data_IF_014536954474
#
_entry.id   IF_014536954474
#
_cell.length_a   1.000
_cell.length_b   1.000
_cell.length_c   1.000
_cell.angle_alpha   90.00
_cell.angle_beta   90.00
_cell.angle_gamma   90.00
#
_symmetry.space_group_name_H-M   'P 1'
#
loop_
_entity.id
_entity.type
_entity.pdbx_description
1 polymer ?
#
# COMPACT_ATOMS: atom_id res chain seq x y z
N UNK A 1 30.04 -0.33 7.61
CA UNK A 1 29.70 -1.64 8.26
C UNK A 1 29.18 -2.93 7.96
N UNK A 2 29.70 -3.84 7.55
CA UNK A 2 28.70 -4.91 7.12
C UNK A 2 27.99 -5.51 8.65
N UNK A 3 26.61 -5.27 8.82
CA UNK A 3 26.04 -6.08 9.51
C UNK A 3 26.48 -7.77 9.05
N UNK A 4 27.07 -8.75 10.12
CA UNK A 4 27.22 -10.33 10.04
C UNK A 4 25.84 -10.68 10.26
N UNK A 5 26.03 -10.60 8.86
CA UNK A 5 24.34 -11.97 8.08
C UNK A 5 23.66 -12.95 9.17
N UNK A 6 25.06 -13.36 10.25
CA UNK A 6 24.72 -14.43 11.22
C UNK A 6 24.23 -13.58 12.55
N UNK A 7 24.16 -12.57 12.58
CA UNK A 7 23.71 -12.09 14.01
C UNK A 7 22.31 -11.53 13.56
N UNK A 8 22.00 -10.89 12.56
CA UNK A 8 20.72 -11.19 11.95
C UNK A 8 19.49 -12.55 12.23
N UNK A 9 20.75 -13.28 11.73
CA UNK A 9 19.88 -14.86 11.32
C UNK A 9 19.33 -15.33 13.31
N UNK A 10 20.68 -15.08 13.84
CA UNK A 10 20.28 -15.59 15.12
C UNK A 10 19.45 -14.54 15.63
N UNK A 11 19.39 -13.12 15.62
CA UNK A 11 18.26 -12.33 16.06
C UNK A 11 16.76 -12.64 15.82
N UNK A 12 16.83 -13.42 14.53
CA UNK A 12 15.53 -13.41 13.73
C UNK A 12 15.25 -14.74 14.10
N UNK A 13 16.16 -15.94 14.38
CA UNK A 13 15.76 -17.22 14.78
C UNK A 13 15.42 -16.82 16.27
N UNK A 14 16.29 -16.11 17.24
CA UNK A 14 15.85 -16.10 19.03
C UNK A 14 14.28 -15.44 18.69
N UNK A 15 13.93 -14.36 17.92
CA UNK A 15 12.80 -13.93 18.31
C UNK A 15 11.92 -14.69 17.47
N UNK A 16 11.93 -15.80 16.28
CA UNK A 16 10.56 -16.64 16.34
C UNK A 16 10.85 -17.97 16.84
N UNK A 17 11.89 -18.03 17.83
CA UNK A 17 12.59 -19.24 18.44
C UNK A 17 11.20 -19.27 19.72
N UNK A 18 11.56 -17.49 20.31
CA UNK A 18 10.56 -17.30 21.05
C UNK A 18 8.89 -17.20 21.32
N UNK A 19 8.63 -17.14 19.52
CA UNK A 19 7.44 -17.16 19.38
C UNK A 19 7.12 -18.56 19.45
N UNK A 20 7.92 -19.78 18.85
CA UNK A 20 7.73 -20.88 18.94
C UNK A 20 7.63 -21.50 20.07
N UNK A 21 8.40 -21.03 21.25
CA UNK A 21 8.43 -21.65 22.37
C UNK A 21 7.38 -21.54 23.56
N UNK A 22 6.62 -20.24 23.00
CA UNK A 22 4.98 -20.43 23.60
C UNK A 22 3.96 -20.66 22.88
N UNK A 23 3.66 -21.75 22.69
CA UNK A 23 2.49 -22.05 22.01
C UNK A 23 0.90 -21.25 22.47
N UNK A 24 1.24 -20.63 23.56
CA UNK A 24 0.60 -19.26 23.72
C UNK A 24 0.97 -17.76 23.78
N UNK A 25 0.62 -16.82 22.66
CA UNK A 25 0.84 -15.78 22.29
C UNK A 25 0.24 -14.34 23.49
N UNK A 26 0.53 -15.45 25.15
CA UNK A 26 0.52 -14.92 26.16
C UNK A 26 1.59 -13.61 26.29
N UNK A 27 1.18 -12.27 26.24
CA UNK A 27 1.70 -11.07 27.10
C UNK A 27 2.61 -10.47 25.92
N UNK A 28 1.72 -10.33 24.94
CA UNK A 28 1.95 -9.57 23.67
C UNK A 28 0.54 -8.38 23.82
N UNK A 29 1.00 -7.13 23.72
CA UNK A 29 0.30 -5.85 23.68
C UNK A 29 -0.39 -5.90 22.24
N UNK A 30 -2.16 -6.05 22.76
CA UNK A 30 -3.01 -6.03 21.49
C UNK A 30 -3.88 -7.17 20.81
N UNK A 31 -3.21 -8.15 21.02
CA UNK A 31 -3.80 -9.73 20.91
C UNK A 31 -4.32 -10.08 21.95
N UNK A 32 -5.46 -10.86 21.20
CA UNK A 32 -6.44 -11.26 21.98
C UNK A 32 -6.84 -12.78 21.02
N UNK A 33 -7.64 -13.59 21.79
CA UNK A 33 -8.25 -14.59 21.76
C UNK A 33 -9.62 -14.76 20.55
N UNK A 34 -10.26 -13.64 21.06
CA UNK A 34 -11.62 -13.19 20.81
C UNK A 34 -11.78 -12.17 19.94
N UNK A 35 -12.23 -11.60 19.30
CA UNK A 35 -11.78 -10.17 18.64
C UNK A 35 -13.42 -9.36 19.33
N UNK A 36 -14.59 -9.57 20.00
CA UNK A 36 -15.24 -9.29 20.97
C UNK A 36 -13.93 -8.44 22.07
N UNK A 37 -13.33 -9.40 22.78
CA UNK A 37 -12.64 -8.69 23.49
C UNK A 37 -11.49 -7.88 22.82
N UNK A 38 -11.04 -7.99 21.68
CA UNK A 38 -9.91 -6.97 21.21
C UNK A 38 -10.95 -5.55 20.90
N UNK A 39 -12.40 -5.59 20.65
CA UNK A 39 -12.93 -4.68 20.29
C UNK A 39 -12.70 -3.74 21.61
N UNK A 40 -13.19 -4.73 22.76
CA UNK A 40 -13.46 -3.77 24.16
C UNK A 40 -12.05 -3.39 24.81
N UNK A 41 -11.13 -3.89 24.49
CA UNK A 41 -10.09 -3.25 24.93
C UNK A 41 -9.73 -2.19 24.57
N UNK A 42 -9.57 -2.25 22.94
CA UNK A 42 -9.69 -0.60 21.67
C UNK A 42 -10.65 0.10 22.10
N UNK A 43 -11.86 -0.21 22.95
CA UNK A 43 -13.01 1.12 23.38
C UNK A 43 -12.51 1.89 24.72
N UNK A 44 -11.65 0.67 25.25
CA UNK A 44 -11.18 1.40 26.79
C UNK A 44 -10.01 2.51 26.73
N UNK A 45 -9.22 1.90 25.62
CA UNK A 45 -8.00 3.06 24.98
C UNK A 45 -8.46 3.90 24.22
N UNK A 46 -9.58 4.00 23.82
CA UNK A 46 -9.70 4.84 23.03
C UNK A 46 -10.53 6.23 23.69
N UNK A 47 -11.22 5.89 24.42
CA UNK A 47 -11.77 6.94 26.30
C UNK A 47 -10.18 7.87 27.12
N UNK A 48 -9.23 6.82 26.52
CA UNK A 48 -8.10 7.70 27.05
C UNK A 48 -7.50 8.61 25.84
N UNK A 49 -7.49 8.39 24.19
CA UNK A 49 -6.72 8.33 23.26
C UNK A 49 -7.60 9.86 23.29
N UNK A 50 -8.95 9.49 23.18
CA UNK A 50 -10.20 10.73 22.67
C UNK A 50 -9.82 12.36 23.72
N UNK A 51 -9.24 11.94 24.84
CA UNK A 51 -9.14 13.40 25.72
C UNK A 51 -7.35 13.48 25.28
N UNK A 52 -6.73 13.04 24.62
CA UNK A 52 -5.33 13.67 24.45
C UNK A 52 -5.12 14.70 23.57
N UNK A 53 -4.16 15.87 23.76
CA UNK A 53 -3.53 16.46 22.94
C UNK A 53 -3.47 15.98 21.46
N UNK A 54 -3.37 16.75 20.49
CA UNK A 54 -2.30 17.32 19.34
C UNK A 54 -0.79 16.28 19.95
N UNK A 55 0.05 17.16 20.59
CA UNK A 55 0.86 17.19 21.41
C UNK A 55 1.87 15.88 21.49
N UNK A 56 0.85 15.36 22.71
CA UNK A 56 0.23 14.05 23.23
C UNK A 56 0.31 12.57 22.26
N UNK A 57 -0.45 12.78 21.04
CA UNK A 57 -0.73 11.92 20.23
C UNK A 57 0.50 12.16 18.94
N UNK A 58 1.19 13.43 18.93
CA UNK A 58 2.44 13.35 18.18
C UNK A 58 3.79 12.55 18.42
N UNK A 59 3.57 12.56 20.12
CA UNK A 59 4.84 12.02 20.66
C UNK A 59 4.87 10.99 21.00
N UNK A 60 3.40 9.70 20.59
CA UNK A 60 3.74 8.47 20.49
C UNK A 60 4.02 7.73 18.95
N UNK A 61 3.39 8.97 18.10
CA UNK A 61 3.50 9.02 16.62
C UNK A 61 5.14 8.67 16.28
N UNK A 62 5.66 10.19 17.29
CA UNK A 62 7.06 10.18 16.99
C UNK A 62 7.82 8.44 17.38
N UNK A 63 7.32 8.29 18.25
CA UNK A 63 7.80 6.36 18.87
C UNK A 63 7.31 5.28 18.16
N UNK A 64 6.16 5.20 17.68
CA UNK A 64 6.46 4.70 16.51
C UNK A 64 7.07 4.64 15.31
N UNK A 65 7.56 5.72 14.68
CA UNK A 65 8.37 5.80 13.61
C UNK A 65 9.54 5.44 14.14
N UNK A 66 10.20 5.69 15.61
CA UNK A 66 11.47 5.40 15.99
C UNK A 66 11.63 3.58 15.80
N UNK A 67 10.44 3.30 16.36
CA UNK A 67 10.48 1.90 16.55
C UNK A 67 10.58 0.93 14.94
N UNK A 68 9.84 1.66 14.28
CA UNK A 68 9.78 1.21 12.84
C UNK A 68 11.17 1.18 12.33
N UNK A 69 12.03 2.16 12.32
CA UNK A 69 13.06 2.16 11.87
C UNK A 69 14.11 1.10 12.39
N UNK A 70 14.08 1.41 13.54
CA UNK A 70 14.64 0.07 14.30
C UNK A 70 14.31 -1.39 14.08
N UNK A 71 13.27 -1.36 13.66
CA UNK A 71 12.71 -2.97 13.63
C UNK A 71 12.60 -2.90 11.87
N UNK A 72 13.05 -1.90 11.14
CA UNK A 72 12.71 -2.33 10.02
C UNK A 72 13.47 -3.72 9.05
N UNK A 73 14.52 -3.99 9.33
CA UNK A 73 15.05 -5.92 8.86
C UNK A 73 14.01 -6.52 9.54
N UNK A 74 14.12 -6.55 10.72
CA UNK A 74 12.97 -7.49 11.13
C UNK A 74 11.71 -8.19 10.58
N UNK A 75 11.35 -6.53 10.56
CA UNK A 75 9.90 -6.88 9.79
C UNK A 75 9.78 -7.06 8.48
N UNK A 76 11.04 -6.38 7.60
CA UNK A 76 10.91 -7.04 6.27
C UNK A 76 11.60 -8.58 5.92
N UNK A 77 12.10 -9.11 7.01
CA UNK A 77 12.87 -10.53 6.83
C UNK A 77 11.46 -11.67 7.51
N UNK A 78 10.64 -11.16 8.37
CA UNK A 78 9.12 -11.72 8.38
C UNK A 78 8.13 -11.39 7.99
N UNK A 79 7.94 -10.43 7.42
CA UNK A 79 7.13 -10.21 6.03
C UNK A 79 7.19 -11.38 5.12
N UNK A 80 8.61 -11.65 4.65
CA UNK A 80 9.31 -12.04 3.16
C UNK A 80 8.95 -13.67 3.97
N UNK A 81 9.32 -14.13 4.65
CA UNK A 81 9.24 -15.33 5.54
C UNK A 81 8.03 -15.68 5.40
N UNK A 82 7.25 -15.08 5.94
CA UNK A 82 5.68 -15.53 6.18
C UNK A 82 4.79 -16.01 5.25
N UNK A 83 5.18 -14.35 4.21
CA UNK A 83 4.10 -14.85 3.01
C UNK A 83 4.83 -14.99 1.80
N UNK A 84 6.15 -15.48 1.62
CA UNK A 84 6.96 -15.85 0.32
C UNK A 84 6.91 -14.88 -0.66
N UNK A 85 6.29 -13.42 -0.26
CA UNK A 85 6.44 -12.26 -1.48
C UNK A 85 7.48 -11.28 -1.25
N UNK A 86 7.93 -10.85 -2.38
CA UNK A 86 8.77 -9.61 -2.52
C UNK A 86 10.48 -10.05 -1.99
N UNK A 87 10.95 -8.79 -1.44
CA UNK A 87 12.31 -8.99 -1.19
C UNK A 87 12.53 -8.47 -0.30
N UNK A 88 13.87 -8.86 0.62
CA UNK A 88 13.92 -7.86 2.23
C UNK A 88 14.34 -6.51 1.93
N UNK A 89 15.64 -6.01 0.80
CA UNK A 89 15.96 -5.07 0.61
C UNK A 89 15.23 -3.91 0.55
N UNK A 90 13.76 -4.30 -0.52
CA UNK A 90 12.73 -3.45 -0.75
C UNK A 90 12.19 -2.87 0.12
N UNK A 91 11.94 -3.87 0.92
CA UNK A 91 11.10 -3.77 2.37
C UNK A 91 11.19 -3.26 3.56
N UNK A 92 12.79 -3.05 3.89
CA UNK A 92 13.64 -2.70 4.07
C UNK A 92 13.50 -0.67 4.29
N UNK A 93 13.54 -0.67 2.84
CA UNK A 93 13.38 0.53 2.23
C UNK A 93 11.55 1.38 2.50
N UNK A 94 11.09 0.56 2.17
CA UNK A 94 9.29 0.85 2.42
C UNK A 94 9.12 0.74 4.43
N UNK A 95 9.92 0.52 4.43
CA UNK A 95 9.59 0.46 6.38
C UNK A 95 10.13 1.81 6.78
N UNK A 96 11.52 2.52 6.37
CA UNK A 96 11.90 3.49 6.71
C UNK A 96 11.11 4.67 5.78
N UNK A 97 10.35 4.56 4.50
CA UNK A 97 9.68 5.11 4.01
C UNK A 97 8.52 5.16 4.45
N UNK A 98 7.75 4.75 5.12
CA UNK A 98 6.63 4.52 6.29
C UNK A 98 7.11 5.30 7.47
N UNK A 99 7.90 5.17 8.16
CA UNK A 99 8.30 6.25 9.32
C UNK A 99 8.67 7.26 9.34
N UNK A 100 9.29 7.81 7.75
CA UNK A 100 9.39 8.99 7.37
C UNK A 100 8.45 10.04 6.95
N UNK A 101 7.26 8.90 5.86
CA UNK A 101 6.46 10.03 4.78
C UNK A 101 5.20 9.92 5.62
N UNK A 102 4.72 9.08 6.44
CA UNK A 102 3.47 8.62 6.87
C UNK A 102 3.19 10.03 7.85
N UNK A 103 2.09 10.58 7.11
CA UNK A 103 1.70 12.09 7.59
C UNK A 103 0.99 11.69 9.44
N UNK A 104 1.83 12.25 10.56
CA UNK A 104 0.95 12.41 11.76
C UNK A 104 -0.01 13.69 11.90
N UNK A 105 -0.11 14.09 13.01
CA UNK A 105 -1.08 15.43 13.60
C UNK A 105 -0.85 16.66 12.38
N UNK A 106 0.15 16.89 11.96
CA UNK A 106 0.22 18.19 10.99
C UNK A 106 -1.14 18.08 9.94
N UNK A 107 -1.70 17.21 9.75
CA UNK A 107 -2.67 16.81 8.62
C UNK A 107 -3.86 17.15 9.07
N UNK A 108 -4.38 17.51 10.49
CA UNK A 108 -5.28 17.84 11.21
C UNK A 108 -5.32 19.30 11.51
N UNK A 109 -6.22 19.97 10.46
CA UNK A 109 -6.15 20.86 10.60
C UNK A 109 -7.04 21.67 10.68
N UNK A 110 -7.53 23.41 11.46
CA UNK A 110 -9.08 23.54 11.77
C UNK A 110 -9.20 25.18 10.58
N UNK A 111 -10.46 24.89 10.23
CA UNK A 111 -10.69 25.29 9.35
C UNK A 111 -11.85 27.07 9.97
N UNK A 112 -11.56 28.14 9.88
CA UNK A 112 -11.65 29.01 10.74
C UNK A 112 -12.64 30.62 10.16
N UNK A 113 -13.67 30.73 9.98
CA UNK A 113 -14.45 32.20 9.05
C UNK A 113 -14.58 33.03 10.51
N UNK A 114 -14.19 34.14 10.31
CA UNK A 114 -14.47 35.21 11.01
C UNK A 114 -15.14 36.30 10.39
N UNK A 115 -16.30 37.18 11.13
CA UNK A 115 -16.53 37.87 10.51
C UNK A 115 -17.64 39.14 11.13
N UNK A 116 -18.29 39.92 10.69
CA UNK A 116 -18.86 41.06 11.79
C UNK A 116 -19.88 40.02 12.51
N UNK A 117 -20.24 39.08 11.77
CA UNK A 117 -21.23 38.31 12.67
C UNK A 117 -21.33 37.31 13.79
N UNK A 118 -19.65 37.06 14.04
CA UNK A 118 -18.81 35.70 14.74
C UNK A 118 -18.17 35.27 13.92
N UNK A 119 -17.34 34.32 14.80
CA UNK A 119 -16.54 32.92 14.52
C UNK A 119 -17.27 31.85 14.77
N UNK A 120 -17.11 30.85 12.77
CA UNK A 120 -16.95 29.49 12.79
C UNK A 120 -15.94 28.74 12.92
N UNK A 121 -15.73 28.15 13.62
CA UNK A 121 -14.63 26.81 13.70
C UNK A 121 -15.17 25.69 12.68
N UNK A 122 -14.29 25.06 12.34
CA UNK A 122 -14.73 23.44 11.76
C UNK A 122 -13.38 22.46 12.02
N UNK A 123 -13.19 21.82 12.61
CA UNK A 123 -12.49 20.97 13.54
C UNK A 123 -12.53 19.37 13.06
N UNK A 124 -11.77 18.49 12.97
CA UNK A 124 -11.42 17.51 12.35
C UNK A 124 -11.85 16.50 13.99
N UNK A 125 -12.90 15.94 13.85
CA UNK A 125 -13.01 14.88 14.87
C UNK A 125 -12.75 13.39 15.07
N UNK A 126 -12.49 12.40 16.13
CA UNK A 126 -12.38 11.13 15.30
C UNK A 126 -13.87 10.34 15.22
N UNK A 127 -13.83 9.63 14.45
CA UNK A 127 -14.96 8.11 14.90
C UNK A 127 -14.81 7.38 15.33
N UNK A 128 -14.12 7.56 16.57
CA UNK A 128 -13.73 6.42 18.07
C UNK A 128 -13.02 4.67 17.30
N UNK A 129 -13.79 3.93 17.53
CA UNK A 129 -12.83 2.37 17.17
C UNK A 129 -13.11 2.25 15.83
N UNK A 130 -11.63 2.28 14.99
CA UNK A 130 -11.71 1.91 13.59
C UNK A 130 -11.92 0.50 13.55
N UNK A 131 -12.34 -0.22 12.58
CA UNK A 131 -11.98 -1.56 12.18
C UNK A 131 -10.91 -1.56 10.51
N UNK A 132 -10.41 -2.42 10.97
CA UNK A 132 -9.17 -2.42 9.71
C UNK A 132 -9.03 -3.46 8.95
N UNK A 133 -9.03 -4.06 7.79
CA UNK A 133 -8.48 -5.12 7.24
C UNK A 133 -7.68 -5.45 6.64
N UNK A 134 -6.11 -5.56 6.64
CA UNK A 134 -5.29 -5.58 5.87
C UNK A 134 -4.64 -6.34 4.83
N UNK A 135 -4.03 -6.43 4.16
CA UNK A 135 -3.17 -7.66 3.09
C UNK A 135 -2.10 -8.09 3.30
N UNK A 136 -1.86 -9.39 2.90
CA UNK A 136 -0.86 -10.20 2.60
C UNK A 136 0.72 -9.45 2.39
N UNK A 137 0.01 -8.22 1.22
CA UNK A 137 1.62 -7.71 0.04
C UNK A 137 2.25 -6.82 0.63
N UNK A 138 1.86 -6.34 2.10
CA UNK A 138 2.57 -5.13 2.47
C UNK A 138 1.41 -5.15 4.17
N UNK A 139 1.88 -6.01 4.40
CA UNK A 139 1.14 -5.77 5.78
C UNK A 139 1.56 -5.18 6.94
N UNK A 140 3.08 -4.97 7.62
CA UNK A 140 3.49 -4.45 8.34
C UNK A 140 3.77 -2.70 8.12
N UNK A 141 3.79 -2.76 6.55
CA UNK A 141 3.77 -1.23 6.11
C UNK A 141 1.78 -0.22 6.62
N UNK A 142 1.04 -1.35 5.89
CA UNK A 142 -0.09 -0.95 6.28
C UNK A 142 -0.59 -0.78 7.29
N UNK A 143 -0.11 -1.65 8.44
CA UNK A 143 -0.74 -1.62 9.87
C UNK A 143 -0.25 -0.14 10.56
N UNK A 144 1.47 0.19 10.02
CA UNK A 144 1.96 1.27 10.12
C UNK A 144 0.98 2.70 10.08
N UNK A 145 1.05 2.33 8.67
CA UNK A 145 0.43 3.55 7.98
C UNK A 145 -1.37 4.24 8.84
N UNK A 146 -1.59 2.71 9.16
CA UNK A 146 -3.03 3.07 9.28
C UNK A 146 -3.03 3.76 10.87
N UNK A 147 -2.24 3.32 11.87
CA UNK A 147 -2.14 3.20 13.02
C UNK A 147 -1.96 4.65 13.17
N UNK A 148 -0.52 5.07 12.37
CA UNK A 148 -0.13 6.62 12.18
C UNK A 148 -1.74 7.60 12.22
N UNK A 149 -1.89 7.31 10.95
CA UNK A 149 -3.02 8.23 10.64
C UNK A 149 -4.53 8.44 11.75
N UNK A 150 -4.86 7.03 11.65
CA UNK A 150 -6.27 6.83 12.53
C UNK A 150 -5.70 7.29 14.05
N UNK A 151 -4.54 7.34 14.76
CA UNK A 151 -4.01 7.89 15.97
C UNK A 151 -4.24 9.52 15.83
N UNK A 152 -3.18 9.79 15.02
CA UNK A 152 -3.52 11.61 14.28
C UNK A 152 -4.38 11.82 14.49
N UNK A 153 -6.20 11.26 13.67
CA UNK A 153 -7.48 11.81 13.79
C UNK A 153 -7.82 11.57 15.30
N UNK A 154 -7.44 11.11 16.19
CA UNK A 154 -8.20 10.69 17.33
C UNK A 154 -8.74 9.23 17.59
N UNK A 155 -8.39 8.39 16.79
CA UNK A 155 -9.09 7.01 16.81
C UNK A 155 -7.91 5.87 17.57
N UNK A 156 -8.30 4.68 17.91
CA UNK A 156 -7.98 3.38 17.65
C UNK A 156 -8.14 3.03 16.94
N UNK A 157 -7.51 1.57 16.29
CA UNK A 157 -7.94 0.19 15.24
C UNK A 157 -8.06 -0.97 15.95
N UNK A 158 -9.04 -1.49 15.56
CA UNK A 158 -9.27 -2.98 15.68
C UNK A 158 -8.74 -3.85 14.39
N UNK A 159 -7.75 -4.44 13.79
CA UNK A 159 -7.13 -5.24 12.91
C UNK A 159 -7.46 -6.53 12.90
N UNK A 160 -7.89 -6.78 11.44
CA UNK A 160 -7.84 -8.60 11.16
C UNK A 160 -7.35 -8.54 9.75
N UNK A 161 -6.15 -8.83 10.02
CA UNK A 161 -5.02 -9.29 8.86
C UNK A 161 -5.59 -10.15 7.92
N UNK A 162 -4.70 -10.22 7.01
CA UNK A 162 -4.81 -11.42 5.74
C UNK A 162 -4.07 -12.93 6.70
N UNK A 163 -5.02 -14.01 6.48
CA UNK A 163 -4.34 -14.83 7.81
C UNK A 163 -2.44 -15.62 7.49
N UNK A 164 -2.15 -15.11 6.27
CA UNK A 164 -0.61 -15.48 5.41
C UNK A 164 0.16 -14.29 5.82
N UNK A 165 0.00 -13.05 6.73
CA UNK A 165 0.51 -12.42 7.29
C UNK A 165 0.42 -12.02 8.84
N UNK A 166 -0.19 -12.96 9.57
CA UNK A 166 -0.72 -13.07 10.54
C UNK A 166 0.61 -12.46 11.61
N UNK A 167 1.61 -13.13 11.81
CA UNK A 167 2.86 -13.20 12.53
C UNK A 167 2.96 -11.75 12.60
N UNK A 168 3.56 -11.45 10.90
CA UNK A 168 4.20 -10.47 10.82
C UNK A 168 3.36 -9.30 11.53
N UNK A 169 1.73 -8.92 11.55
CA UNK A 169 0.84 -8.29 11.71
C UNK A 169 0.85 -8.02 13.36
N UNK A 170 0.47 -8.99 13.98
CA UNK A 170 1.20 -9.29 15.34
C UNK A 170 1.90 -8.83 15.89
N UNK A 171 3.29 -8.83 15.70
CA UNK A 171 4.59 -8.47 16.18
C UNK A 171 4.50 -6.72 15.54
N UNK A 172 3.88 -6.11 14.49
CA UNK A 172 3.83 -4.73 14.22
C UNK A 172 2.87 -3.86 15.66
N UNK A 173 1.68 -4.74 15.61
CA UNK A 173 1.00 -4.35 16.21
C UNK A 173 1.27 -4.16 18.10
N UNK A 174 1.91 -5.11 18.44
CA UNK A 174 2.82 -5.54 19.80
C UNK A 174 3.82 -3.82 20.02
N UNK A 175 4.09 -3.68 19.14
CA UNK A 175 6.15 -2.90 18.58
C UNK A 175 4.95 -1.39 18.87
N UNK A 176 3.64 -1.37 17.96
CA UNK A 176 2.77 0.14 18.19
C UNK A 176 2.36 -0.15 19.59
N UNK A 177 1.90 -0.68 20.19
CA UNK A 177 1.31 -0.74 21.51
C UNK A 177 2.48 -0.27 22.71
N UNK A 178 4.05 -1.37 22.40
CA UNK A 178 5.09 -0.19 22.72
C UNK A 178 5.11 0.48 22.94
N UNK A 179 5.21 1.03 21.80
CA UNK A 179 5.58 2.73 21.41
C UNK A 179 4.79 3.51 21.75
N UNK A 180 3.50 3.17 22.33
CA UNK A 180 2.63 4.03 22.69
C UNK A 180 2.83 4.29 23.87
N UNK A 181 3.01 3.04 25.16
CA UNK A 181 3.29 2.99 26.51
C UNK A 181 4.09 3.86 27.18
N UNK A 182 5.92 3.08 26.15
CA UNK A 182 6.80 4.20 25.96
C UNK A 182 6.77 5.79 25.88
N UNK A 183 5.55 6.08 25.35
CA UNK A 183 5.60 7.87 25.11
C UNK A 183 4.66 8.33 26.23
N UNK A 184 3.98 7.27 26.87
CA UNK A 184 2.49 7.89 28.00
C UNK A 184 1.96 7.85 27.36
N UNK A 185 1.48 6.88 26.53
CA UNK A 185 0.27 6.73 25.94
C UNK A 185 -0.53 5.75 26.39
N UNK A 186 -1.88 4.79 26.16
CA UNK A 186 -2.52 3.64 26.60
C UNK A 186 -2.01 2.63 25.52
N UNK A 187 -1.85 1.46 26.42
CA UNK A 187 -1.87 0.04 25.73
C UNK A 187 -3.16 -0.09 24.78
N UNK A 188 -3.24 -0.94 23.68
CA UNK A 188 -4.49 -1.59 23.36
C UNK A 188 -4.76 -0.38 21.73
N UNK A 189 -4.15 0.57 21.42
CA UNK A 189 -4.59 1.47 20.67
C UNK A 189 -4.66 1.23 19.14
N UNK A 190 -3.87 -0.08 18.75
CA UNK A 190 -3.94 -0.90 17.81
C UNK A 190 -3.80 -2.15 18.55
N UNK A 191 -5.48 -3.10 17.81
CA UNK A 191 -5.14 -4.54 18.81
C UNK A 191 -5.63 -5.35 16.99
N UNK A 192 -5.73 -6.85 17.48
CA UNK A 192 -6.24 -8.21 16.85
C UNK A 192 -6.18 -9.17 17.39
N UNK A 193 -6.76 -10.25 16.81
CA UNK A 193 -7.07 -11.62 17.31
C UNK A 193 -5.46 -12.46 16.74
N UNK A 194 -5.34 -13.30 17.56
CA UNK A 194 -4.29 -14.45 17.18
C UNK A 194 -4.60 -15.37 15.96
N UNK A 195 -5.61 -15.46 15.67
CA UNK A 195 -5.99 -16.23 14.29
C UNK A 195 -7.37 -15.43 13.63
N UNK A 196 -7.24 -14.69 12.69
CA UNK A 196 -7.78 -14.03 12.18
C UNK A 196 -8.68 -14.71 10.90
N UNK A 197 -9.73 -14.93 10.85
CA UNK A 197 -10.73 -15.54 9.70
C UNK A 197 -11.59 -14.20 9.13
N UNK A 198 -12.49 -15.30 8.33
CA UNK A 198 -14.00 -14.40 7.76
C UNK A 198 -14.50 -13.99 8.78
N UNK A 199 -14.48 -15.14 9.89
CA UNK A 199 -15.95 -14.89 11.13
C UNK A 199 -15.23 -13.59 11.73
N UNK A 200 -14.12 -13.73 12.00
CA UNK A 200 -13.83 -12.21 12.98
C UNK A 200 -13.75 -11.71 12.54
N UNK A 201 -13.72 -11.17 10.83
CA UNK A 201 -13.76 -9.93 10.22
C UNK A 201 -15.62 -9.39 10.27
N UNK A 202 -16.38 -10.55 9.78
CA UNK A 202 -17.88 -10.29 10.31
C UNK A 202 -17.58 -9.60 11.61
N UNK A 203 -17.62 -10.50 12.67
CA UNK A 203 -17.88 -9.89 13.80
C UNK A 203 -17.49 -8.20 13.95
N UNK A 204 -16.06 -8.03 13.23
CA UNK A 204 -15.81 -6.43 13.77
C UNK A 204 -16.94 -5.60 12.44
N UNK A 205 -16.97 -5.95 11.01
CA UNK A 205 -17.97 -5.35 10.18
C UNK A 205 -19.03 -5.05 10.86
N UNK A 206 -19.71 -5.89 11.71
CA UNK A 206 -20.74 -6.30 12.19
C UNK A 206 -20.92 -5.32 14.08
N UNK A 207 -19.81 -4.80 14.05
CA UNK A 207 -19.97 -4.34 15.95
C UNK A 207 -20.34 -3.21 15.98
N UNK A 208 -21.18 -2.80 16.98
CA UNK A 208 -21.98 -1.37 16.94
C UNK A 208 -20.71 -0.33 17.37
N UNK A 209 -19.89 -0.69 17.91
CA UNK A 209 -18.66 0.04 18.73
C UNK A 209 -17.79 0.37 16.92
N UNK A 210 -18.08 -0.52 15.97
CA UNK A 210 -16.77 -0.04 15.31
C UNK A 210 -17.87 0.92 14.08
N UNK A 211 -17.29 2.29 13.76
CA UNK A 211 -18.08 3.00 13.13
C UNK A 211 -17.45 3.65 11.97
N UNK A 212 -16.15 3.27 11.71
CA UNK A 212 -15.55 3.11 10.61
C UNK A 212 -14.96 2.25 10.16
N UNK A 213 -15.27 1.67 8.97
CA UNK A 213 -14.38 0.32 8.47
C UNK A 213 -13.31 0.68 7.61
N UNK A 214 -12.60 0.09 7.06
CA UNK A 214 -10.94 0.36 5.84
C UNK A 214 -10.45 -1.29 5.21
N UNK A 215 -10.88 -1.07 4.23
CA UNK A 215 -10.21 -1.95 3.74
C UNK A 215 -9.02 -2.15 2.68
N UNK A 216 -7.94 -2.79 2.92
CA UNK A 216 -6.66 -2.75 2.03
C UNK A 216 -6.57 -4.28 1.29
N UNK A 217 -6.80 -4.49 0.08
CA UNK A 217 -6.71 -5.82 -0.21
C UNK A 217 -7.47 -6.29 -1.29
N UNK A 218 -7.55 -7.28 -2.02
CA UNK A 218 -8.96 -7.71 -3.17
C UNK A 218 -9.88 -6.84 -3.21
N UNK A 219 -10.67 -7.68 -4.28
CA UNK A 219 -11.65 -6.57 -4.92
C UNK A 219 -13.00 -7.48 -4.29
N UNK A 220 -13.01 -8.65 -3.59
CA UNK A 220 -14.24 -9.27 -2.30
C UNK A 220 -14.10 -8.37 -1.19
N UNK A 221 -12.59 -8.40 -0.74
CA UNK A 221 -12.77 -7.45 0.82
C UNK A 221 -13.38 -6.01 0.47
N UNK A 222 -13.00 -5.45 -0.20
CA UNK A 222 -13.12 -4.24 -0.93
C UNK A 222 -14.73 -4.11 -0.98
N UNK A 223 -15.36 -5.11 -1.93
CA UNK A 223 -16.66 -4.78 -1.67
C UNK A 223 -17.49 -6.08 -0.88
N UNK A 224 -17.07 -6.34 0.14
CA UNK A 224 -17.53 -6.60 1.61
C UNK A 224 -17.48 -5.73 3.10
N UNK A 225 -16.39 -4.95 2.85
CA UNK A 225 -16.95 -4.18 3.68
C UNK A 225 -18.08 -2.93 2.94
N UNK A 226 -17.94 -2.34 2.02
CA UNK A 226 -18.62 -1.00 1.30
C UNK A 226 -20.12 -1.52 1.55
N UNK A 227 -20.27 -2.79 1.62
CA UNK A 227 -21.84 -3.43 1.35
C UNK A 227 -22.00 -3.56 2.73
N UNK A 228 -21.10 -3.45 4.36
CA UNK A 228 -21.56 -3.37 5.30
C UNK A 228 -22.69 -2.72 5.78
N UNK A 229 -23.29 -1.59 5.09
CA UNK A 229 -24.22 -0.63 5.78
C UNK A 229 -23.20 0.53 6.54
N UNK A 230 -22.34 0.41 6.98
CA UNK A 230 -20.97 1.82 7.53
C UNK A 230 -20.47 2.66 6.75
N UNK A 231 -20.11 3.98 7.04
CA UNK A 231 -19.20 4.38 6.80
C UNK A 231 -17.24 3.41 6.60
N UNK A 232 -17.29 3.81 5.16
CA UNK A 232 -16.07 2.90 4.48
C UNK A 232 -14.94 3.48 3.99
N UNK A 233 -14.07 2.91 3.94
CA UNK A 233 -12.84 3.39 3.10
C UNK A 233 -12.25 2.15 2.63
N UNK A 234 -11.91 1.82 1.21
CA UNK A 234 -11.89 1.08 0.32
C UNK A 234 -10.38 1.05 -0.55
N UNK A 235 -9.59 0.29 -0.54
CA UNK A 235 -8.45 0.50 -0.91
C UNK A 235 -8.32 -1.10 -2.03
N UNK A 236 -8.45 -1.11 -3.30
CA UNK A 236 -8.71 -2.13 -3.95
C UNK A 236 -7.35 -2.83 -4.93
N UNK A 237 -7.93 -2.87 -5.60
CA UNK A 237 -6.79 -3.59 -6.53
C UNK A 237 -6.61 -2.54 -7.99
N UNK A 238 -5.34 -2.00 -8.61
CA UNK A 238 -5.56 -1.35 -9.57
C UNK A 238 -4.45 -2.40 -10.45
N UNK A 239 -4.97 -1.75 -11.85
CA UNK A 239 -3.79 -1.91 -13.44
C UNK A 239 -3.41 -1.21 -13.42
N UNK A 240 -2.21 -0.22 -12.89
CA UNK A 240 -1.42 1.40 -13.31
C UNK A 240 -1.18 1.04 -14.87
N UNK A 241 -1.65 1.35 -15.63
CA UNK A 241 -0.41 1.48 -17.31
C UNK A 241 0.37 2.87 -16.99
N UNK A 242 1.42 2.59 -17.96
CA UNK A 242 2.23 3.70 -18.13
C UNK A 242 2.35 3.76 -19.65
N UNK A 243 1.82 4.70 -20.15
CA UNK A 243 2.23 5.37 -21.50
C UNK A 243 3.27 6.25 -21.62
N UNK A 244 4.13 5.53 -22.89
CA UNK A 244 5.30 6.10 -22.96
C UNK A 244 5.11 6.55 -25.04
N UNK A 245 5.12 8.19 -25.07
CA UNK A 245 4.44 9.18 -25.97
C UNK A 245 6.31 9.31 -26.84
N UNK A 246 6.14 9.89 -28.10
CA UNK A 246 7.00 10.27 -29.12
C UNK A 246 7.77 11.17 -28.30
N UNK A 247 7.54 12.11 -27.56
CA UNK A 247 7.73 12.91 -26.41
C UNK A 247 8.72 12.60 -25.73
N UNK A 248 8.83 11.41 -25.29
CA UNK A 248 9.82 10.74 -24.06
C UNK A 248 11.31 11.07 -24.07
N UNK A 249 11.75 10.73 -22.96
CA UNK A 249 13.07 10.46 -22.95
C UNK A 249 13.02 9.03 -22.53
N UNK A 250 13.39 8.23 -23.78
CA UNK A 250 12.92 6.54 -23.88
C UNK A 250 14.05 6.23 -22.98
N UNK A 251 15.06 6.63 -22.84
CA UNK A 251 16.09 5.87 -21.97
C UNK A 251 15.92 5.72 -20.61
N UNK A 252 15.79 7.39 -20.02
CA UNK A 252 14.86 7.23 -18.91
C UNK A 252 13.99 6.74 -18.73
N UNK A 253 12.99 6.77 -19.41
CA UNK A 253 11.25 5.94 -19.56
C UNK A 253 11.53 4.47 -19.04
N UNK A 254 12.67 3.46 -20.36
CA UNK A 254 13.00 2.33 -19.57
C UNK A 254 13.53 1.89 -18.29
N UNK A 255 14.06 2.62 -17.79
CA UNK A 255 15.10 2.73 -16.11
C UNK A 255 13.91 2.98 -15.67
N UNK A 256 13.08 4.06 -15.63
CA UNK A 256 12.08 4.19 -14.22
C UNK A 256 11.13 3.39 -14.07
N UNK A 257 10.36 2.82 -15.83
CA UNK A 257 9.68 1.65 -15.26
C UNK A 257 9.92 0.56 -14.70
N UNK A 258 11.04 0.20 -15.41
CA UNK A 258 11.61 -1.06 -14.99
C UNK A 258 11.90 -1.28 -13.19
N UNK A 259 12.42 0.20 -13.07
CA UNK A 259 12.58 0.18 -11.66
C UNK A 259 11.53 0.52 -10.45
N UNK A 260 10.10 0.91 -11.02
CA UNK A 260 8.79 1.12 -10.39
C UNK A 260 8.38 -0.50 -10.60
N UNK A 261 8.52 -1.24 -11.68
CA UNK A 261 7.78 -2.56 -11.71
C UNK A 261 8.42 -3.29 -11.06
N UNK A 262 9.81 -3.35 -10.86
CA UNK A 262 10.85 -4.57 -10.36
C UNK A 262 10.56 -4.25 -8.44
N UNK A 263 9.81 -3.09 -7.90
CA UNK A 263 10.14 -2.43 -6.63
C UNK A 263 9.27 -3.53 -5.81
N UNK A 264 10.03 -4.11 -4.86
CA UNK A 264 9.29 -5.40 -3.87
C UNK A 264 8.72 -6.35 -4.65
N UNK A 265 9.45 -6.85 -5.68
CA UNK A 265 8.58 -7.75 -6.99
C UNK A 265 7.39 -7.72 -7.65
N UNK A 266 7.14 -6.14 -8.12
CA UNK A 266 5.77 -5.62 -8.20
C UNK A 266 4.69 -5.59 -7.27
N UNK A 267 5.09 -5.53 -5.51
CA UNK A 267 4.03 -5.66 -4.78
C UNK A 267 3.37 -4.44 -4.47
N UNK A 268 3.91 -3.55 -4.60
CA UNK A 268 2.91 -1.97 -4.48
C UNK A 268 2.30 -2.29 -5.98
N UNK A 269 0.72 -1.80 -5.19
CA UNK A 269 -0.70 -1.91 -5.74
C UNK A 269 -0.28 -0.76 -7.16
N UNK A 270 0.81 0.54 -6.82
CA UNK A 270 1.12 1.39 -7.96
C UNK A 270 2.25 1.31 -9.02
N UNK A 271 2.47 -0.05 -8.50
CA UNK A 271 3.77 -0.58 -9.56
C UNK A 271 3.31 -0.46 -11.30
N UNK A 272 3.78 -0.20 -11.99
CA UNK A 272 3.48 -0.37 -13.28
C UNK A 272 3.34 -1.86 -13.71
N UNK A 273 2.35 -2.01 -14.59
CA UNK A 273 1.48 -3.42 -15.02
C UNK A 273 1.81 -3.69 -16.45
N UNK A 274 1.77 -2.89 -17.24
CA UNK A 274 1.56 -3.28 -18.70
C UNK A 274 2.51 -1.53 -19.29
N UNK A 275 2.58 -1.44 -20.35
CA UNK A 275 3.04 -0.67 -21.04
C UNK A 275 2.32 -0.39 -22.22
N UNK A 276 2.00 0.85 -22.74
CA UNK A 276 1.89 1.09 -24.12
C UNK A 276 2.52 2.30 -24.20
N UNK A 277 3.08 2.04 -25.72
CA UNK A 277 4.15 2.94 -26.37
C UNK A 277 3.84 3.13 -27.79
N UNK A 278 4.22 4.44 -27.91
CA UNK A 278 3.96 4.77 -29.47
C UNK A 278 4.82 4.30 -30.14
N UNK A 279 4.70 3.69 -31.69
CA UNK A 279 5.40 2.81 -32.31
C UNK A 279 6.80 3.68 -32.50
N UNK A 280 6.84 5.19 -32.78
CA UNK A 280 7.67 5.48 -33.21
C UNK A 280 8.89 5.74 -32.12
N UNK A 281 8.61 5.18 -31.05
CA UNK A 281 9.71 4.80 -29.70
C UNK A 281 9.70 3.53 -29.14
N UNK A 282 8.99 2.65 -29.38
CA UNK A 282 8.81 1.26 -28.94
C UNK A 282 10.00 0.64 -29.31
N UNK A 283 10.56 0.11 -30.35
CA UNK A 283 11.66 -0.59 -30.43
C UNK A 283 13.21 0.13 -29.59
N UNK A 284 13.27 1.60 -29.91
CA UNK A 284 13.95 2.14 -28.45
C UNK A 284 13.77 1.56 -27.26
N UNK A 285 12.66 1.75 -26.62
CA UNK A 285 12.24 1.59 -25.50
C UNK A 285 12.49 -0.01 -24.90
N UNK A 286 11.87 -1.16 -26.05
CA UNK A 286 12.03 -2.23 -25.40
C UNK A 286 14.05 -2.64 -25.32
N UNK A 287 14.22 -2.06 -26.27
CA UNK A 287 15.89 -1.98 -26.88
C UNK A 287 16.82 -1.79 -25.20
N UNK A 288 16.44 -0.58 -24.86
CA UNK A 288 16.90 -0.22 -23.54
C UNK A 288 16.40 -1.01 -22.13
N UNK A 289 15.06 -1.39 -22.06
CA UNK A 289 14.91 -2.22 -21.17
C UNK A 289 15.82 -3.53 -21.25
N UNK A 290 16.00 -4.15 -22.34
CA UNK A 290 16.89 -5.59 -22.39
C UNK A 290 18.65 -4.93 -21.93
N UNK A 291 18.99 -4.01 -22.76
CA UNK A 291 20.14 -3.95 -22.80
C UNK A 291 20.76 -2.73 -21.41
N UNK A 292 20.12 -2.27 -20.64
CA UNK A 292 20.55 -1.40 -19.81
C UNK A 292 19.92 -1.82 -18.51
N UNK A 293 18.67 -2.64 -18.59
CA UNK A 293 17.98 -2.33 -16.94
C UNK A 293 17.82 -3.96 -16.51
N UNK A 294 18.08 -4.91 -17.28
CA UNK A 294 17.88 -6.30 -16.62
C UNK A 294 16.95 -7.00 -17.01
N UNK A 295 16.46 -6.75 -18.18
CA UNK A 295 14.86 -7.59 -18.83
C UNK A 295 15.40 -8.42 -19.38
N UNK A 296 14.67 -9.83 -19.38
CA UNK A 296 14.33 -10.89 -20.04
C UNK A 296 13.70 -10.34 -21.31
N UNK A 297 13.61 -10.44 -22.38
CA UNK A 297 12.78 -10.95 -23.86
C UNK A 297 12.24 -12.39 -23.62
N UNK A 298 10.45 -12.41 -23.13
CA UNK A 298 10.28 -13.60 -23.26
C UNK A 298 9.86 -13.90 -24.92
N UNK A 299 10.97 -15.01 -25.10
CA UNK A 299 9.57 -15.47 -26.84
C UNK A 299 8.39 -16.27 -26.72
N UNK A 300 7.41 -16.27 -27.61
CA UNK A 300 6.44 -16.96 -27.83
C UNK A 300 6.05 -18.13 -26.95
N UNK A 301 6.71 -19.12 -27.09
CA UNK A 301 6.96 -20.09 -26.23
C UNK A 301 6.88 -20.35 -24.61
N UNK A 302 7.73 -18.83 -24.38
CA UNK A 302 7.99 -18.49 -22.98
C UNK A 302 6.33 -17.95 -22.20
N UNK A 303 6.19 -17.15 -23.31
CA UNK A 303 4.96 -16.11 -22.36
C UNK A 303 3.86 -17.69 -22.37
N UNK A 304 3.91 -18.42 -23.45
CA UNK A 304 2.42 -19.46 -23.28
C UNK A 304 2.81 -20.05 -21.92
N UNK A 305 4.16 -20.67 -21.43
CA UNK A 305 4.65 -21.24 -20.47
C UNK A 305 3.98 -20.46 -19.06
N UNK A 306 4.48 -19.25 -19.23
CA UNK A 306 3.97 -18.40 -18.16
C UNK A 306 3.00 -18.13 -18.42
N UNK A 307 1.61 -18.22 -19.33
CA UNK A 307 0.33 -17.89 -19.05
C UNK A 307 0.10 -19.35 -18.46
N UNK A 308 0.21 -20.14 -18.24
CA UNK A 308 -0.32 -21.35 -18.15
C UNK A 308 0.53 -22.19 -16.72
N UNK A 309 1.72 -21.04 -16.24
CA UNK A 309 2.10 -20.94 -14.66
C UNK A 309 1.06 -20.13 -13.97
N UNK A 310 1.29 -18.96 -14.74
CA UNK A 310 0.69 -17.47 -13.07
C UNK A 310 -0.90 -17.96 -13.54
N UNK A 311 -1.40 -18.33 -14.42
CA UNK A 311 -2.71 -18.40 -14.22
C UNK A 311 -3.27 -20.11 -13.69
N UNK A 312 -3.95 -20.24 -13.07
CA UNK A 312 -4.80 -21.45 -12.58
C UNK A 312 -5.89 -21.74 -13.51
N UNK A 313 -6.39 -23.22 -13.97
CA UNK A 313 -7.53 -23.24 -14.57
C UNK A 313 -8.05 -22.80 -14.58
N UNK A 314 -8.83 -22.27 -13.79
CA UNK A 314 -10.13 -21.25 -13.58
C UNK A 314 -9.85 -20.16 -13.68
N UNK A 315 -8.70 -19.36 -13.97
CA UNK A 315 -8.52 -18.15 -14.51
C UNK A 315 -8.20 -17.74 -13.51
N UNK A 316 -7.95 -17.81 -12.22
CA UNK A 316 -7.04 -16.55 -11.21
C UNK A 316 -6.26 -16.80 -11.25
N UNK A 317 -5.34 -15.97 -10.41
CA UNK A 317 -3.71 -15.69 -10.68
C UNK A 317 -3.62 -17.01 -9.26
N UNK A 318 -2.06 -17.65 -9.81
CA UNK A 318 -1.47 -18.53 -9.25
C UNK A 318 -0.63 -17.70 -8.13
N UNK A 319 -1.37 -17.74 -6.47
CA UNK A 319 -1.03 -17.63 -5.71
C UNK A 319 0.87 -17.37 -5.53
N UNK A 320 1.70 -18.74 -5.79
CA UNK A 320 2.78 -18.80 -5.65
C UNK A 320 3.61 -17.92 -6.50
N UNK A 321 3.39 -17.24 -7.65
CA UNK A 321 3.97 -16.24 -8.90
C UNK A 321 3.95 -15.15 -7.73
N UNK A 322 2.75 -14.97 -7.48
CA UNK A 322 2.58 -13.33 -6.55
C UNK A 322 3.81 -12.68 -5.82
N UNK A 323 4.72 -11.91 -6.24
CA UNK A 323 5.53 -11.10 -5.39
C UNK A 323 6.60 -12.43 -5.64
N UNK A 324 6.88 -13.01 -6.38
CA UNK A 324 7.77 -13.29 -6.52
C UNK A 324 8.97 -13.01 -7.83
N UNK A 325 10.25 -13.44 -7.65
CA UNK A 325 11.55 -12.58 -8.37
C UNK A 325 10.98 -13.07 -10.23
N UNK A 326 11.88 -12.06 -11.04
CA UNK A 326 11.86 -12.53 -12.45
C UNK A 326 12.82 -13.99 -12.29
N UNK A 327 14.08 -14.02 -11.82
CA UNK A 327 14.51 -15.30 -11.58
C UNK A 327 13.63 -16.29 -11.42
N UNK A 328 12.92 -16.68 -10.37
CA UNK A 328 11.93 -17.56 -10.05
C UNK A 328 10.94 -17.81 -11.13
N UNK A 329 10.47 -17.41 -11.19
CA UNK A 329 8.82 -17.18 -12.49
C UNK A 329 9.95 -17.81 -13.76
N UNK A 330 10.86 -17.27 -14.18
CA UNK A 330 11.97 -17.95 -15.33
C UNK A 330 12.28 -19.46 -14.86
N UNK A 331 12.60 -19.69 -13.88
CA UNK A 331 12.81 -20.96 -13.12
C UNK A 331 12.02 -21.87 -13.61
N UNK A 332 10.50 -21.25 -13.40
CA UNK A 332 8.81 -22.49 -13.16
C UNK A 332 9.01 -22.74 -15.00
N UNK A 333 9.34 -21.78 -15.84
CA UNK A 333 8.99 -22.26 -16.94
C UNK A 333 10.19 -22.67 -17.59
N UNK A 334 11.42 -23.40 -16.72
CA UNK A 334 12.38 -23.89 -17.75
C UNK A 334 13.84 -23.07 -17.79
N UNK A 335 13.62 -21.82 -17.72
CA UNK A 335 14.76 -20.78 -18.39
C UNK A 335 15.42 -20.24 -16.83
N UNK A 336 16.78 -20.70 -16.87
CA UNK A 336 17.41 -20.23 -15.70
C UNK A 336 18.27 -18.97 -16.17
N UNK A 337 18.37 -17.85 -15.80
CA UNK A 337 18.57 -16.42 -16.08
C UNK A 337 19.47 -16.09 -14.54
N UNK A 338 20.82 -15.17 -14.65
CA UNK A 338 21.41 -14.87 -13.52
C UNK A 338 20.70 -13.50 -12.22
N UNK A 339 20.91 -13.17 -11.81
CA UNK A 339 20.98 -11.68 -10.40
C UNK A 339 20.86 -11.30 -11.15
N UNK A 340 21.21 -10.39 -12.35
CA UNK A 340 20.76 -9.48 -13.50
C UNK A 340 19.84 -9.08 -13.80
N UNK A 341 19.08 -10.20 -14.42
CA UNK A 341 17.46 -10.21 -14.80
C UNK A 341 16.27 -9.90 -13.57
N UNK A 342 16.08 -8.92 -13.37
CA UNK A 342 15.09 -8.20 -12.56
C UNK A 342 13.56 -7.98 -13.47
N UNK A 343 13.15 -8.29 -14.76
CA UNK A 343 12.12 -7.92 -15.29
C UNK A 343 11.85 -8.96 -16.64
N UNK A 344 10.63 -9.51 -16.59
CA UNK A 344 10.62 -10.16 -17.81
C UNK A 344 9.58 -8.99 -18.77
N UNK A 345 10.39 -8.90 -19.79
CA UNK A 345 9.21 -8.10 -20.96
C UNK A 345 8.80 -9.23 -21.89
N UNK A 346 7.93 -8.54 -22.85
CA UNK A 346 7.49 -9.13 -24.23
C UNK A 346 6.38 -8.35 -24.85
N UNK A 347 6.41 -7.70 -26.14
CA UNK A 347 5.02 -7.29 -26.66
C UNK A 347 4.31 -7.93 -26.76
N UNK A 348 2.78 -7.69 -27.35
CA UNK A 348 1.82 -8.75 -27.20
C UNK A 348 0.26 -7.51 -27.43
N UNK A 349 -0.76 -8.31 -28.01
CA UNK A 349 -1.95 -7.52 -28.13
C UNK A 349 -2.59 -6.91 -26.84
N UNK A 350 -3.31 -5.92 -26.71
CA UNK A 350 -4.13 -5.78 -25.06
C UNK A 350 -4.66 -6.39 -24.01
N UNK A 351 -5.16 -7.73 -24.91
CA UNK A 351 -6.13 -8.71 -24.69
C UNK A 351 -5.41 -9.99 -24.27
N UNK A 352 -3.86 -9.68 -24.25
CA UNK A 352 -3.10 -11.09 -24.05
C UNK A 352 -3.17 -11.12 -22.17
N UNK A 353 -3.24 -12.32 -21.62
CA UNK A 353 -3.39 -12.41 -20.43
C UNK A 353 -2.24 -11.80 -19.45
N UNK A 354 -1.36 -12.11 -19.66
CA UNK A 354 -0.20 -11.22 -18.98
C UNK A 354 0.06 -9.84 -18.63
N UNK A 355 -0.91 -9.31 -19.82
CA UNK A 355 -0.99 -7.47 -20.10
C UNK A 355 -2.48 -7.38 -19.81
N UNK A 356 -3.44 -7.94 -19.66
CA UNK A 356 -4.67 -7.04 -18.96
C UNK A 356 -4.67 -7.64 -17.61
N UNK A 357 -4.00 -8.31 -17.28
CA UNK A 357 -4.68 -8.52 -15.47
C UNK A 357 -3.77 -8.53 -14.69
N UNK A 358 -3.73 -7.69 -13.74
CA UNK A 358 -2.91 -7.23 -12.73
C UNK A 358 -2.04 -8.23 -11.86
N UNK A 359 -0.89 -8.52 -12.19
CA UNK A 359 -0.04 -9.87 -12.36
C UNK A 359 0.55 -9.75 -10.95
N UNK A 360 1.47 -8.68 -10.47
CA UNK A 360 1.80 -8.75 -9.26
C UNK A 360 2.90 -9.21 -8.96
N UNK A 361 3.64 -9.43 -10.14
CA UNK A 361 4.63 -10.00 -10.40
C UNK A 361 5.93 -9.19 -11.60
N UNK A 362 7.02 -9.03 -11.23
CA UNK A 362 7.76 -8.34 -12.82
C UNK A 362 7.89 -9.20 -13.93
N UNK A 363 6.65 -8.71 -14.44
CA UNK A 363 6.10 -9.41 -16.17
C UNK A 363 5.76 -8.19 -16.43
N UNK A 364 5.95 -7.36 -17.57
CA UNK A 364 6.01 -6.55 -17.91
C UNK A 364 5.61 -6.35 -19.33
N UNK A 365 4.37 -7.01 -20.24
CA UNK A 365 3.88 -6.52 -21.39
C UNK A 365 4.12 -5.57 -22.49
N UNK A 366 4.13 -5.33 -23.35
CA UNK A 366 4.08 -4.11 -24.07
C UNK A 366 3.51 -4.21 -25.22
N UNK A 367 2.26 -2.76 -25.18
CA UNK A 367 1.35 -3.16 -26.22
C UNK A 367 1.93 -1.49 -26.96
N UNK A 368 1.86 -1.98 -28.33
CA UNK A 368 2.77 -1.11 -29.39
C UNK A 368 0.98 -0.08 -29.96
N UNK A 369 0.83 0.77 -29.70
CA UNK A 369 -0.25 1.91 -30.11
C UNK A 369 1.09 2.51 -32.22
N UNK A 370 -0.49 3.38 -32.79
CA UNK A 370 -0.12 3.98 -33.81
C UNK A 370 0.56 5.56 -33.27
N UNK A 371 -0.23 6.21 -32.10
CA UNK A 371 -0.29 7.28 -31.60
C UNK A 371 -0.63 7.64 -30.12
N UNK A 372 -0.63 8.87 -30.25
CA UNK A 372 -0.58 8.87 -28.47
C UNK A 372 -2.47 8.76 -28.43
N UNK A 373 -3.42 9.25 -29.10
CA UNK A 373 -4.37 9.00 -29.09
C UNK A 373 -5.30 7.40 -29.00
N UNK A 374 -4.46 6.60 -29.62
CA UNK A 374 -4.25 5.31 -29.65
C UNK A 374 -4.07 4.51 -28.10
N UNK A 375 -3.13 4.65 -28.01
CA UNK A 375 -2.34 5.14 -26.83
C UNK A 375 -3.36 5.40 -25.48
N UNK A 376 -3.86 6.59 -25.62
CA UNK A 376 -4.93 6.90 -24.09
C UNK A 376 -6.05 5.84 -23.97
N UNK A 377 -6.83 5.49 -25.38
CA UNK A 377 -7.77 4.49 -25.03
C UNK A 377 -7.31 3.29 -24.68
N UNK A 378 -5.91 3.04 -25.72
CA UNK A 378 -5.73 1.21 -24.97
C UNK A 378 -5.28 1.51 -23.26
N UNK A 379 -4.89 2.45 -22.86
CA UNK A 379 -4.61 2.98 -21.11
C UNK A 379 -5.84 2.73 -20.72
N UNK A 380 -7.05 3.63 -20.84
CA UNK A 380 -8.10 3.56 -20.38
C UNK A 380 -8.62 1.63 -20.31
N UNK A 381 -8.22 1.23 -21.24
CA UNK A 381 -8.73 -0.38 -21.02
C UNK A 381 -8.57 -0.85 -20.23
N UNK A 382 -6.88 -0.80 -20.11
CA UNK A 382 -6.13 -1.54 -19.32
C UNK A 382 -6.49 -0.95 -17.84
N UNK A 383 -6.65 -0.16 -17.56
CA UNK A 383 -6.41 0.41 -16.15
C UNK A 383 -8.49 0.07 -15.67
N UNK A 384 -9.30 -0.55 -16.34
CA UNK A 384 -10.28 -1.06 -15.74
C UNK A 384 -11.68 -0.37 -15.03
N UNK A 385 -10.76 0.66 -14.95
CA UNK A 385 -12.21 1.50 -14.24
C UNK A 385 -11.73 1.39 -12.50
N UNK A 386 -10.68 1.20 -12.13
CA UNK A 386 -9.80 1.04 -11.13
C UNK A 386 -9.64 2.59 -10.20
N UNK A 387 -9.37 3.29 -11.52
CA UNK A 387 -9.04 4.75 -10.90
C UNK A 387 -8.14 4.44 -9.98
N UNK A 388 -7.23 3.75 -9.75
CA UNK A 388 -6.23 3.75 -9.06
C UNK A 388 -4.54 4.45 -9.31
N UNK A 389 -4.20 4.06 -10.03
CA UNK A 389 -2.54 4.69 -10.78
C UNK A 389 -2.56 4.48 -12.25
N UNK A 390 -1.77 5.59 -12.72
CA UNK A 390 -1.46 5.46 -14.11
C UNK A 390 0.30 6.33 -14.15
N UNK A 391 0.74 6.07 -15.06
CA UNK A 391 2.42 6.30 -15.32
C UNK A 391 1.96 7.48 -17.07
N UNK A 392 2.60 8.17 -16.82
CA UNK A 392 2.91 8.53 -18.54
C UNK A 392 4.53 8.94 -18.35
N UNK A 393 5.24 8.76 -19.74
CA UNK A 393 6.29 9.80 -20.23
C UNK A 393 6.47 10.15 -21.57
N UNK A 394 6.51 11.24 -21.12
CA UNK A 394 6.04 12.42 -21.92
C UNK A 394 6.76 14.08 -22.11
N UNK A 395 7.41 14.66 -22.41
CA UNK A 395 7.54 16.19 -22.47
C UNK A 395 6.41 17.10 -22.77
N UNK A 396 5.19 16.57 -23.31
CA UNK A 396 3.85 17.04 -24.36
C UNK A 396 3.06 17.39 -23.07
N UNK A 397 2.98 18.71 -22.30
CA UNK A 397 2.04 19.32 -21.78
C UNK A 397 0.77 18.88 -21.88
N UNK A 398 0.26 19.03 -22.87
CA UNK A 398 -0.86 18.71 -23.49
C UNK A 398 -1.26 17.07 -23.50
N UNK A 399 -0.31 16.32 -23.65
CA UNK A 399 -0.49 15.01 -23.75
C UNK A 399 -0.67 14.27 -22.16
N UNK A 400 -0.04 15.32 -21.27
CA UNK A 400 0.02 14.57 -20.12
C UNK A 400 -1.28 15.09 -19.58
N UNK A 401 -1.72 16.71 -19.92
CA UNK A 401 -2.98 16.86 -19.47
C UNK A 401 -4.45 16.16 -19.76
N UNK A 402 -4.13 15.84 -21.35
CA UNK A 402 -5.06 14.90 -21.63
C UNK A 402 -5.36 13.61 -21.27
N UNK A 403 -4.14 12.86 -20.77
CA UNK A 403 -3.57 11.40 -20.50
C UNK A 403 -4.55 11.63 -18.67
N UNK A 404 -3.67 12.56 -18.24
CA UNK A 404 -4.74 12.86 -16.95
C UNK A 404 -6.12 12.91 -16.36
N UNK A 405 -6.60 13.37 -17.25
CA UNK A 405 -8.18 13.65 -17.81
C UNK A 405 -8.73 12.31 -17.78
N UNK A 406 -8.39 11.26 -19.16
CA UNK A 406 -8.76 10.29 -19.57
C UNK A 406 -8.95 9.11 -18.48
N UNK A 407 -7.89 8.77 -17.68
CA UNK A 407 -7.68 8.07 -16.61
C UNK A 407 -8.26 8.05 -15.33
N UNK A 408 -8.76 9.87 -15.09
CA UNK A 408 -9.26 9.55 -13.21
C UNK A 408 -8.69 9.23 -12.75
N UNK A 409 -7.33 8.65 -12.27
CA UNK A 409 -6.84 8.19 -11.48
C UNK A 409 -6.46 8.74 -10.01
N UNK A 410 -6.52 8.43 -9.07
CA UNK A 410 -5.61 8.97 -7.67
C UNK A 410 -4.44 9.35 -7.61
N UNK A 411 -3.73 8.38 -8.51
CA UNK A 411 -2.46 8.67 -8.44
C UNK A 411 -2.15 8.92 -10.13
N UNK A 412 -1.22 10.03 -10.33
CA UNK A 412 -0.98 10.46 -11.84
C UNK A 412 0.48 10.40 -11.63
N UNK A 413 1.65 9.69 -12.03
CA UNK A 413 3.68 9.60 -12.03
C UNK A 413 3.71 10.37 -13.27
N UNK A 414 4.32 10.86 -13.16
CA UNK A 414 5.17 11.88 -14.94
C UNK A 414 6.57 11.65 -14.71
N UNK A 415 6.65 10.94 -15.58
CA UNK A 415 8.72 11.01 -15.58
C UNK A 415 9.24 10.32 -14.53
N UNK A 416 8.63 9.37 -13.71
CA UNK A 416 9.36 8.47 -12.89
C UNK A 416 9.21 7.46 -12.29
N UNK A 417 9.58 6.99 -11.60
CA UNK A 417 9.10 5.70 -11.28
C UNK A 417 7.87 5.64 -10.69
N UNK A 418 6.71 4.75 -9.90
CA UNK A 418 5.86 4.61 -9.97
C UNK A 418 5.74 4.97 -8.18
N UNK A 419 7.03 4.02 -7.49
CA UNK A 419 6.98 4.43 -6.40
C UNK A 419 7.57 6.19 -5.62
N UNK A 420 7.42 6.52 -6.40
CA UNK A 420 7.68 8.63 -6.38
C UNK A 420 6.41 9.05 -5.76
N UNK A 421 5.50 8.68 -6.35
CA UNK A 421 3.94 8.81 -5.69
C UNK A 421 3.94 8.80 -4.05
N UNK A 422 4.35 7.70 -3.62
CA UNK A 422 4.98 7.54 -2.36
C UNK A 422 6.01 8.68 -1.42
N UNK A 423 6.40 9.32 -2.28
CA UNK A 423 7.57 10.37 -1.72
C UNK A 423 8.89 9.49 -1.31
N UNK A 424 8.96 8.08 -1.99
CA UNK A 424 10.14 7.61 -2.62
C UNK A 424 11.23 8.41 -3.76
N UNK A 425 12.06 9.16 -3.29
CA UNK A 425 12.66 9.89 -4.83
C UNK A 425 11.84 10.92 -5.00
N UNK A 426 10.44 11.07 -4.61
CA UNK A 426 9.67 12.26 -5.03
C UNK A 426 9.35 12.67 -4.04
N UNK A 427 8.38 14.05 -4.30
CA UNK A 427 7.43 14.78 -3.55
C UNK A 427 6.40 14.47 -2.83
N UNK A 428 6.37 14.61 -1.54
CA UNK A 428 4.60 14.50 -0.86
C UNK A 428 4.54 13.23 0.10
N UNK A 429 3.75 12.17 0.52
CA UNK A 429 3.97 11.72 1.61
C UNK A 429 3.46 10.21 1.24
N UNK A 430 3.81 9.20 2.44
CA UNK A 430 3.65 7.93 2.24
C UNK A 430 2.40 7.37 2.70
N UNK A 431 1.50 6.27 1.92
CA UNK A 431 0.45 5.33 3.04
C UNK A 431 0.23 3.97 2.07
N UNK A 432 -0.30 3.36 2.63
CA UNK A 432 -0.69 1.59 2.05
C UNK A 432 -1.91 1.48 1.36
N UNK A 433 -2.97 2.35 1.88
CA UNK A 433 -4.24 2.74 1.61
C UNK A 433 -4.48 3.46 0.81
N UNK A 434 -4.55 3.03 -1.07
CA UNK A 434 -4.85 4.16 -1.82
C UNK A 434 -6.52 3.78 -2.13
N UNK A 435 -6.89 4.73 -1.70
CA UNK A 435 -8.67 4.66 -1.57
C UNK A 435 -9.25 5.61 -2.37
N UNK A 436 -9.21 4.54 -4.08
CA UNK A 436 -9.45 5.41 -5.12
C UNK A 436 -10.83 5.34 -5.41
N UNK A 437 -11.79 4.23 -4.87
CA UNK A 437 -13.06 3.91 -5.49
C UNK A 437 -14.30 4.77 -4.54
N UNK A 438 -13.51 5.27 -3.05
CA UNK A 438 -14.30 5.93 -2.29
C UNK A 438 -13.89 7.34 -2.09
N UNK A 439 -12.71 7.48 -2.68
CA UNK A 439 -12.19 9.17 -3.42
C UNK A 439 -11.85 9.82 -2.27
N UNK A 440 -10.73 9.07 -0.96
CA UNK A 440 -10.24 9.63 -0.43
C UNK A 440 -8.94 9.83 -0.92
N UNK A 441 -8.14 8.99 -1.97
CA UNK A 441 -7.34 8.55 -2.64
C UNK A 441 -5.49 8.30 -1.22
N UNK A 442 -4.84 8.81 -1.27
CA UNK A 442 -3.99 8.93 -0.80
C UNK A 442 -4.33 8.69 0.98
N UNK A 443 -4.58 7.90 1.64
CA UNK A 443 -4.75 7.87 2.87
C UNK A 443 -4.30 8.51 4.04
N UNK A 444 -5.12 9.91 4.76
CA UNK A 444 -3.58 10.51 6.06
C UNK A 444 -4.58 10.41 6.87
N UNK A 445 -4.45 10.95 8.14
CA UNK A 445 -5.09 11.50 9.27
C UNK A 445 -6.42 12.03 9.19
N UNK A 446 -6.79 13.39 8.64
CA UNK A 446 -7.84 13.30 8.05
C UNK A 446 -8.68 12.69 7.08
N UNK A 447 -8.15 11.75 6.52
CA UNK A 447 -9.41 10.61 5.74
C UNK A 447 -10.11 9.61 7.39
N UNK A 448 -9.66 9.87 8.38
CA UNK A 448 -9.69 8.62 9.72
C UNK A 448 -10.47 9.75 10.17
N UNK A 449 -11.22 11.00 10.10
CA UNK A 449 -11.56 11.89 10.59
C UNK A 449 -13.27 12.55 10.46
N UNK A 450 -14.27 12.74 11.44
CA UNK A 450 -15.14 13.65 10.49
C UNK A 450 -15.28 15.13 10.96
N UNK A 451 -15.80 15.75 10.13
CA UNK A 451 -16.45 17.17 10.25
C UNK A 451 -16.99 17.85 11.53
N UNK A 452 -16.49 18.63 12.13
CA UNK A 452 -17.09 19.24 13.64
C UNK A 452 -17.18 20.71 13.18
N UNK A 453 -18.66 21.38 13.33
CA UNK A 453 -18.52 23.05 13.23
C UNK A 453 -19.16 22.85 14.52
N UNK A 454 -18.28 23.90 14.75
CA UNK A 454 -19.13 24.90 15.90
C UNK A 454 -19.32 26.63 15.21
N UNK A 455 -20.36 27.38 15.84
CA UNK A 455 -20.38 28.45 15.52
C UNK A 455 -21.40 29.32 16.46
N UNK A 456 -20.06 30.27 16.67
CA UNK A 456 -20.60 31.60 17.35
C UNK A 456 -20.96 32.95 16.85
N UNK A 457 -22.41 32.93 16.91
CA UNK A 457 -22.93 34.39 16.50
C UNK A 457 -22.90 35.67 17.23
N UNK A 458 -22.53 36.79 17.29
CA UNK A 458 -22.62 38.06 17.41
C UNK A 458 -21.62 37.89 18.74
N UNK A 459 -20.55 37.54 18.55
CA UNK A 459 -19.62 37.17 19.39
C UNK A 459 -17.93 36.80 18.53
N UNK A 460 -16.88 37.41 19.37
CA UNK A 460 -15.58 37.35 18.62
C UNK A 460 -15.31 37.49 17.06
N UNK A 461 -15.72 38.87 17.07
CA UNK A 461 -15.16 39.84 16.15
C UNK A 461 -14.43 41.26 16.89
N UNK A 462 -12.99 40.71 16.79
CA UNK A 462 -12.38 41.58 17.05
C UNK A 462 -11.26 43.04 16.95
N UNK A 463 -12.21 42.75 15.46
CA UNK A 463 -11.28 43.60 14.20
C UNK A 463 -12.55 45.13 14.24
#
# INVERSE_FOLDING_TARGET
MSVDERMVHDIVQKVVANMQISGEVTGMHGVFKDMNEAINASIEAQKKVQVMSLDQREKIISNIRKKTRENAEILANMGVNETGMGNVGDKILKHHLTADKTPGTEVITTTAWSGDRGLTLVEMGPFGVIGAITPATNPSETVICNSIGMLAGGNTVVFNPHPNAKKTTIFTINMINEASMEAGGPDNIAVTVEVPTMETSNIMMKHPSIHLLVATGGPGVVTAVLSSGKRAIGAGAGNPPVLVDETADVRKAARDIINGCTFDNNLPCIAEKEIVAVDSVADELMNYMISENGCYLASKEIQDKLVNTVFTPKGALNRKCVGRSAQALLAMVGVNVGPEIRCIVFEGPKEHPLIEEELMMPILGMVRVKDFEEGVETAVWLEHGNRHSAHIHSKNVDHITTYAKALDTAILVKNGPSYAALGFGGEGYCTFTIASRTGEGLTAGHSFTKSRRCTMSDSLCIR
#
